data_IF_729959623158
#
_entry.id   IF_729959623158
#
_cell.length_a   1.000
_cell.length_b   1.000
_cell.length_c   1.000
_cell.angle_alpha   90.00
_cell.angle_beta   90.00
_cell.angle_gamma   90.00
#
_symmetry.space_group_name_H-M   'P 1'
#
loop_
_entity.id
_entity.type
_entity.pdbx_description
1 polymer ?
#
# COMPACT_ATOMS: atom_id res chain seq x y z
N UNK A 1 -10.81 -16.76 -6.19
CA UNK A 1 -11.40 -16.31 -5.12
C UNK A 1 -10.50 -15.39 -4.54
N UNK A 2 -10.90 -14.45 -4.09
CA UNK A 2 -10.58 -12.91 -3.48
C UNK A 2 -8.39 -13.01 -4.30
N UNK A 3 -8.34 -11.70 -4.97
CA UNK A 3 -7.54 -11.19 -5.74
C UNK A 3 -6.21 -11.12 -4.42
N UNK A 4 -5.80 -12.26 -4.07
CA UNK A 4 -4.48 -12.05 -3.53
C UNK A 4 -3.03 -11.99 -4.79
N UNK A 5 -2.36 -11.08 -4.70
CA UNK A 5 -1.11 -11.20 -5.37
C UNK A 5 0.22 -11.34 -4.39
N UNK A 6 1.43 -11.69 -4.95
CA UNK A 6 2.44 -11.64 -4.23
C UNK A 6 2.91 -10.88 -4.69
N UNK A 7 3.81 -9.62 -4.02
CA UNK A 7 5.05 -8.73 -4.64
C UNK A 7 6.53 -8.63 -3.59
N UNK A 8 7.23 -9.05 -4.45
CA UNK A 8 8.53 -8.97 -3.90
C UNK A 8 9.26 -7.53 -3.90
N UNK A 9 9.74 -7.51 -2.86
CA UNK A 9 10.21 -5.98 -3.03
C UNK A 9 11.81 -6.13 -2.21
N UNK A 10 12.49 -5.57 -3.19
CA UNK A 10 14.27 -5.46 -2.66
C UNK A 10 14.36 -3.98 -2.07
N UNK A 11 15.20 -4.00 -0.91
CA UNK A 11 15.11 -2.44 -0.07
C UNK A 11 16.62 -2.93 0.66
N UNK A 12 17.94 -2.36 -0.50
CA UNK A 12 19.27 -2.48 -0.20
C UNK A 12 19.35 -3.84 -0.38
N UNK A 13 19.75 -4.36 0.46
CA UNK A 13 20.21 -5.73 0.86
C UNK A 13 19.58 -6.31 1.86
N UNK A 14 17.88 -5.83 1.92
CA UNK A 14 17.03 -7.05 2.24
C UNK A 14 15.67 -7.13 1.18
N UNK A 15 15.26 -8.55 1.10
CA UNK A 15 13.94 -9.00 0.53
C UNK A 15 12.83 -9.14 1.43
N UNK A 16 11.87 -8.76 1.11
CA UNK A 16 10.44 -8.69 1.82
C UNK A 16 9.54 -9.34 0.57
N UNK A 17 8.94 -10.65 1.26
CA UNK A 17 7.63 -11.19 0.00
C UNK A 17 6.91 -10.85 0.87
N UNK A 18 5.35 -10.07 0.26
CA UNK A 18 4.08 -9.35 0.79
C UNK A 18 2.69 -10.46 -0.33
N UNK A 19 1.83 -10.74 0.92
CA UNK A 19 0.95 -11.70 -0.24
C UNK A 19 -0.41 -10.20 0.20
N UNK A 20 -0.46 -9.58 -0.80
CA UNK A 20 -1.44 -8.65 -0.34
C UNK A 20 -2.61 -8.51 -1.45
N UNK A 21 -3.65 -8.79 -0.43
CA UNK A 21 -5.46 -9.24 -0.52
C UNK A 21 -6.22 -7.60 -0.89
N UNK A 22 -7.59 -8.03 -1.22
CA UNK A 22 -8.64 -6.65 -1.41
C UNK A 22 -8.76 -6.12 -0.19
N UNK A 23 -8.69 -7.46 0.71
CA UNK A 23 -9.60 -7.34 2.61
C UNK A 23 -8.24 -6.27 3.31
N UNK A 24 -6.84 -6.60 3.39
CA UNK A 24 -5.98 -6.25 3.99
C UNK A 24 -6.02 -4.76 3.26
N UNK A 25 -5.78 -4.40 1.91
CA UNK A 25 -6.22 -3.59 0.88
C UNK A 25 -7.18 -2.44 1.88
N UNK A 26 -8.37 -2.94 1.47
CA UNK A 26 -9.46 -2.49 1.99
C UNK A 26 -9.53 -1.53 3.43
N UNK A 27 -9.05 -2.36 4.49
CA UNK A 27 -9.07 -2.34 5.59
C UNK A 27 -8.10 -1.27 5.48
N UNK A 28 -6.87 -1.07 4.94
CA UNK A 28 -5.96 -0.12 4.99
C UNK A 28 -6.44 1.33 4.43
N UNK A 29 -7.05 1.50 3.70
CA UNK A 29 -7.84 2.67 3.15
C UNK A 29 -9.15 2.92 3.91
N UNK A 30 -9.60 2.25 4.62
CA UNK A 30 -10.71 2.66 5.76
C UNK A 30 -10.34 3.08 6.84
N UNK A 31 -8.84 2.55 7.71
CA UNK A 31 -8.44 2.94 8.38
C UNK A 31 -7.76 4.41 8.42
N UNK A 32 -7.78 4.81 6.92
CA UNK A 32 -6.79 6.59 6.50
C UNK A 32 -8.01 7.30 6.79
N UNK A 33 -8.84 7.76 7.56
CA UNK A 33 -9.82 8.34 7.53
C UNK A 33 -9.56 9.99 7.58
N UNK A 34 -8.12 10.44 7.79
CA UNK A 34 -7.34 11.61 7.68
C UNK A 34 -6.00 11.57 7.33
N UNK A 35 -5.86 10.45 5.96
CA UNK A 35 -4.93 9.99 5.41
C UNK A 35 -4.21 9.13 5.82
N UNK A 36 -3.05 8.60 5.16
CA UNK A 36 -1.93 7.15 5.10
C UNK A 36 -1.46 7.72 6.04
N UNK A 37 -1.33 7.16 7.55
CA UNK A 37 -0.56 7.82 8.64
C UNK A 37 0.10 6.57 9.23
N UNK A 38 1.62 6.80 9.45
CA UNK A 38 2.86 5.97 9.84
C UNK A 38 2.30 4.72 10.64
N UNK A 39 1.32 4.67 11.39
CA UNK A 39 0.98 3.37 12.37
C UNK A 39 -0.08 2.64 11.25
N UNK A 40 -1.03 3.15 10.10
CA UNK A 40 -1.45 2.33 9.58
C UNK A 40 -0.74 2.08 8.26
N UNK A 41 0.63 2.66 7.80
CA UNK A 41 1.20 1.44 6.87
C UNK A 41 1.62 0.42 7.31
N UNK A 42 2.27 0.70 8.90
CA UNK A 42 3.00 -0.69 9.61
C UNK A 42 2.30 -1.57 9.72
N UNK A 43 1.04 -1.33 10.38
CA UNK A 43 -0.16 -2.42 10.53
C UNK A 43 -0.61 -3.12 9.10
N UNK A 44 -0.72 -2.44 8.01
CA UNK A 44 -1.10 -3.39 6.76
C UNK A 44 0.31 -3.90 6.20
N UNK A 45 1.63 -3.30 6.06
CA UNK A 45 2.56 -4.17 5.51
C UNK A 45 2.88 -5.35 7.05
N UNK A 46 2.63 -5.40 8.14
CA UNK A 46 3.00 -6.41 9.46
C UNK A 46 1.62 -7.29 8.49
N UNK A 47 0.50 -7.31 7.91
CA UNK A 47 -0.88 -7.93 7.99
C UNK A 47 -0.58 -8.81 6.37
N UNK A 48 0.10 -8.25 5.75
CA UNK A 48 0.50 -8.57 4.13
C UNK A 48 1.71 -9.55 4.21
N UNK A 49 2.81 -8.91 4.86
CA UNK A 49 4.13 -9.78 5.06
C UNK A 49 3.67 -11.04 5.27
N UNK A 50 4.71 -11.94 4.62
CA UNK A 50 5.08 -13.32 4.27
C UNK A 50 5.74 -13.77 6.13
N UNK A 51 5.40 -14.86 6.43
CA UNK A 51 5.67 -14.48 8.13
C UNK A 51 7.11 -15.25 8.46
N UNK A 52 8.07 -15.58 7.38
CA UNK A 52 9.42 -15.61 7.07
C UNK A 52 10.04 -14.14 7.17
N UNK A 53 9.60 -13.20 6.90
CA UNK A 53 9.94 -11.54 7.07
C UNK A 53 9.15 -11.04 8.03
N UNK A 54 8.35 -11.26 8.70
CA UNK A 54 7.98 -10.34 9.65
C UNK A 54 9.04 -10.12 10.95
N UNK A 55 9.53 -11.00 11.26
CA UNK A 55 10.63 -10.27 12.64
C UNK A 55 11.64 -9.19 11.82
N UNK A 56 12.20 -9.45 10.19
CA UNK A 56 12.87 -8.64 9.54
C UNK A 56 12.53 -6.84 9.29
N UNK A 57 11.16 -7.33 8.68
CA UNK A 57 10.35 -6.20 8.74
C UNK A 57 10.18 -5.32 9.65
N UNK A 58 9.34 -6.17 11.10
CA UNK A 58 9.30 -5.27 11.72
C UNK A 58 10.12 -4.12 13.07
N UNK A 59 11.33 -4.96 12.70
CA UNK A 59 12.59 -4.45 12.51
C UNK A 59 13.16 -3.27 11.70
N UNK A 60 12.95 -3.49 10.62
CA UNK A 60 13.10 -2.31 9.30
C UNK A 60 12.00 -1.34 9.69
N UNK A 61 10.70 -1.17 9.76
CA UNK A 61 9.86 -0.19 10.29
C UNK A 61 9.67 0.59 11.52
N UNK A 62 10.83 0.37 12.22
CA UNK A 62 11.30 1.44 13.14
C UNK A 62 11.65 2.34 12.72
N UNK A 63 12.80 2.45 11.21
CA UNK A 63 13.11 3.09 10.92
C UNK A 63 12.16 4.40 10.77
N UNK A 64 12.79 5.95 10.69
CA UNK A 64 11.90 6.41 10.30
C UNK A 64 10.89 7.04 9.34
N UNK A 65 10.09 6.86 8.67
CA UNK A 65 9.88 7.10 7.18
C UNK A 65 9.44 5.79 6.17
N UNK A 66 10.35 4.49 7.18
CA UNK A 66 10.17 3.35 6.30
C UNK A 66 8.89 2.72 5.92
N UNK A 67 7.51 2.63 6.68
CA UNK A 67 6.04 2.07 7.02
C UNK A 67 5.82 2.83 5.66
N UNK A 68 6.20 4.36 6.09
CA UNK A 68 4.97 5.40 4.76
C UNK A 68 5.69 4.80 3.11
N UNK A 69 7.53 4.35 3.04
CA UNK A 69 8.06 4.69 1.63
C UNK A 69 7.65 2.97 1.42
N UNK A 70 7.45 1.99 2.30
CA UNK A 70 7.41 0.66 2.17
C UNK A 70 5.98 0.24 1.32
N UNK A 71 4.68 0.73 1.75
CA UNK A 71 3.28 0.92 1.79
C UNK A 71 3.51 1.70 0.58
N UNK A 72 4.14 2.69 0.12
CA UNK A 72 3.71 3.15 -0.81
C UNK A 72 4.40 1.73 -2.35
N UNK A 73 5.29 1.63 -2.15
CA UNK A 73 5.83 0.74 -3.17
C UNK A 73 4.83 -0.69 -3.14
N UNK A 74 4.85 -0.96 -2.24
CA UNK A 74 3.45 -2.39 -2.45
C UNK A 74 2.46 -1.70 -2.86
N UNK A 75 1.67 -0.32 -2.66
CA UNK A 75 0.14 -0.05 -3.35
C UNK A 75 0.59 0.02 -4.83
N UNK A 76 1.72 0.94 -5.49
CA UNK A 76 1.94 0.88 -6.18
C UNK A 76 1.83 -0.11 -7.37
N UNK A 77 2.55 -1.14 -6.81
CA UNK A 77 2.61 -2.26 -7.66
C UNK A 77 1.36 -3.08 -7.40
N UNK A 78 0.57 -2.91 -6.64
CA UNK A 78 -1.06 -3.51 -6.31
C UNK A 78 -2.29 -3.20 -6.92
N UNK A 79 -1.90 -1.74 -7.23
CA UNK A 79 -2.58 -0.99 -7.61
C UNK A 79 -2.74 -1.04 -9.68
N UNK A 80 -4.43 -1.89 -9.75
CA UNK A 80 -4.10 -1.72 -11.20
C UNK A 80 -3.62 -0.10 -12.22
N UNK A 81 -3.04 -0.05 -13.29
CA UNK A 81 -2.81 1.04 -14.06
C UNK A 81 -4.33 2.18 -14.56
N UNK A 82 -3.88 3.05 -14.02
CA UNK A 82 -5.43 3.81 -13.89
C UNK A 82 -5.16 4.75 -15.09
N UNK A 83 -6.09 4.74 -16.11
CA UNK A 83 -5.20 5.84 -17.66
C UNK A 83 -6.67 6.58 -17.43
N UNK A 84 -6.85 7.79 -16.43
CA UNK A 84 -8.31 8.82 -16.02
C UNK A 84 -7.82 9.76 -16.92
N UNK A 85 -8.61 10.03 -18.05
CA UNK A 85 -8.72 11.20 -18.33
C UNK A 85 -9.87 11.72 -18.75
N UNK A 86 -9.66 13.38 -18.09
CA UNK A 86 -10.66 14.15 -17.69
C UNK A 86 -11.35 14.69 -19.46
N UNK A 87 -13.02 13.97 -19.40
CA UNK A 87 -13.97 14.88 -20.55
C UNK A 87 -14.28 16.82 -19.82
N UNK A 88 -13.97 17.49 -20.64
CA UNK A 88 -14.93 18.47 -20.55
C UNK A 88 -16.37 18.62 -19.57
N UNK A 89 -15.94 18.90 -18.38
CA UNK A 89 -16.73 19.19 -17.74
C UNK A 89 -17.73 20.02 -18.25
N UNK A 90 -19.00 20.28 -19.04
CA UNK A 90 -20.09 21.27 -18.93
C UNK A 90 -20.34 21.66 -18.03
N UNK A 91 -19.15 22.70 -17.51
CA UNK A 91 -20.05 23.58 -16.74
C UNK A 91 -20.56 24.68 -17.69
N UNK A 92 -21.64 24.66 -17.66
CA UNK A 92 -22.82 25.44 -18.21
C UNK A 92 -23.05 26.67 -17.21
N UNK A 93 -22.21 27.64 -17.48
CA UNK A 93 -22.63 29.26 -17.29
C UNK A 93 -23.26 29.43 -18.44
N UNK A 94 -24.51 29.18 -17.84
CA UNK A 94 -25.92 29.66 -18.67
C UNK A 94 -25.86 31.24 -17.98
N UNK A 95 -25.57 32.05 -18.77
CA UNK A 95 -25.70 33.19 -18.48
C UNK A 95 -26.39 34.01 -17.47
#
# INVERSE_FOLDING_TARGET
>A
MASEQKIELEVGDQEFEFNVNLTAYNKFLNGSSQGVKTQGAHNFLMAVVSDKHKTALKAFLQQPGAPLHLVGAVIEEYQPEFNISVKKSNSGQNK
#
